data_IF_887130167411
#
_entry.id   IF_887130167411
#
_cell.length_a   1.000
_cell.length_b   1.000
_cell.length_c   1.000
_cell.angle_alpha   90.00
_cell.angle_beta   90.00
_cell.angle_gamma   90.00
#
_symmetry.space_group_name_H-M   'P 1'
#
loop_
_entity.id
_entity.type
_entity.pdbx_description
1 polymer ?
#
# COMPACT_ATOMS: atom_id res chain seq x y z
N UNK A 1 -18.13 26.28 12.05
CA UNK A 1 -17.05 25.43 11.24
C UNK A 1 -17.45 23.93 11.88
N UNK A 2 -16.91 23.00 11.02
CA UNK A 2 -16.96 21.27 12.12
C UNK A 2 -15.74 21.99 12.22
N UNK A 3 -15.56 20.63 13.08
CA UNK A 3 -13.60 20.43 13.96
C UNK A 3 -13.22 19.10 12.99
N UNK A 4 -13.90 18.48 11.52
CA UNK A 4 -13.41 18.09 11.18
C UNK A 4 -13.50 18.50 9.59
N UNK A 5 -14.09 19.77 8.75
CA UNK A 5 -13.72 20.26 7.57
C UNK A 5 -14.66 21.40 7.13
N UNK A 6 -14.24 21.52 5.89
CA UNK A 6 -14.96 23.21 5.82
C UNK A 6 -15.45 22.95 4.15
N UNK A 7 -16.82 23.56 4.23
CA UNK A 7 -17.94 23.50 3.19
C UNK A 7 -17.29 24.96 2.23
N UNK A 8 -16.66 24.52 1.29
CA UNK A 8 -16.08 25.38 0.26
C UNK A 8 -16.53 25.89 -0.95
N UNK A 9 -17.51 26.99 -1.09
CA UNK A 9 -18.29 27.39 -2.26
C UNK A 9 -17.44 28.01 -3.09
N UNK A 10 -17.28 27.72 -4.17
CA UNK A 10 -16.78 28.19 -5.67
C UNK A 10 -16.81 29.89 -5.55
N UNK A 11 -15.53 30.46 -5.81
CA UNK A 11 -15.08 32.02 -5.98
C UNK A 11 -16.07 31.86 -6.89
N UNK A 12 -16.84 33.45 -6.73
CA UNK A 12 -17.78 33.96 -7.86
C UNK A 12 -18.20 35.34 -7.66
N UNK A 13 -16.15 36.15 -8.47
CA UNK A 13 -16.01 37.51 -8.06
C UNK A 13 -16.39 38.30 -8.87
N UNK A 14 -16.51 39.70 -8.88
CA UNK A 14 -16.41 40.53 -9.97
C UNK A 14 -14.70 40.84 -10.17
N UNK A 15 -13.50 39.93 -10.09
CA UNK A 15 -12.42 40.58 -10.46
C UNK A 15 -12.24 40.38 -12.05
N UNK A 16 -11.10 40.66 -12.37
CA UNK A 16 -10.78 41.08 -13.76
C UNK A 16 -10.16 39.67 -14.09
N UNK A 17 -10.43 39.44 -14.85
CA UNK A 17 -9.35 38.20 -15.36
C UNK A 17 -9.86 36.60 -14.79
N UNK A 18 -9.40 35.72 -15.56
CA UNK A 18 -9.72 34.16 -15.32
C UNK A 18 -9.74 33.35 -13.85
N UNK A 19 -9.22 34.75 -12.84
CA UNK A 19 -8.79 33.60 -11.63
C UNK A 19 -9.42 33.02 -10.60
N UNK A 20 -10.91 33.29 -10.75
CA UNK A 20 -11.90 32.79 -10.08
C UNK A 20 -11.71 31.18 -10.80
N UNK A 21 -12.00 30.68 -12.01
CA UNK A 21 -11.52 29.90 -12.94
C UNK A 21 -10.51 29.05 -12.59
N UNK A 22 -9.55 29.86 -12.45
CA UNK A 22 -8.50 28.97 -12.27
C UNK A 22 -8.11 28.83 -10.96
N UNK A 23 -8.37 29.43 -9.86
CA UNK A 23 -8.62 29.03 -8.54
C UNK A 23 -9.43 27.26 -8.32
N UNK A 24 -10.66 27.42 -9.24
CA UNK A 24 -11.38 26.54 -8.86
C UNK A 24 -11.13 25.10 -9.85
N UNK A 25 -10.35 25.44 -10.68
CA UNK A 25 -9.06 24.70 -11.57
C UNK A 25 -8.19 23.94 -10.99
N UNK A 26 -7.59 24.96 -9.80
CA UNK A 26 -6.59 24.27 -9.02
C UNK A 26 -6.97 23.69 -7.83
N UNK A 27 -8.40 23.76 -7.17
CA UNK A 27 -9.11 22.65 -6.68
C UNK A 27 -9.38 21.70 -6.97
N UNK A 28 -10.33 21.13 -8.21
CA UNK A 28 -10.25 20.00 -9.23
C UNK A 28 -9.47 19.48 -9.49
N UNK A 29 -7.95 19.82 -9.83
CA UNK A 29 -6.46 19.26 -10.00
C UNK A 29 -6.34 18.60 -8.04
N UNK A 30 -6.48 19.31 -7.33
CA UNK A 30 -6.27 18.93 -6.00
C UNK A 30 -7.08 17.82 -5.74
N UNK A 31 -8.04 18.07 -6.04
CA UNK A 31 -9.32 16.78 -6.30
C UNK A 31 -8.76 15.17 -6.52
N UNK A 32 -8.76 15.91 -7.97
CA UNK A 32 -7.56 14.53 -8.73
C UNK A 32 -6.91 13.92 -8.18
N UNK A 33 -6.26 14.35 -8.15
CA UNK A 33 -4.41 13.84 -7.76
C UNK A 33 -4.43 13.92 -6.68
N UNK A 34 -5.34 13.87 -5.50
CA UNK A 34 -5.17 13.96 -3.90
C UNK A 34 -4.38 14.75 -3.08
N UNK A 35 -3.61 15.89 -3.73
CA UNK A 35 -2.69 16.30 -3.12
C UNK A 35 -3.44 17.64 -2.03
N UNK A 36 -3.03 17.49 -0.71
CA UNK A 36 -2.98 17.66 0.09
C UNK A 36 -2.89 19.71 -0.40
N UNK A 37 -3.66 20.45 0.39
CA UNK A 37 -3.78 22.25 0.69
C UNK A 37 -3.91 22.62 1.79
N UNK A 38 -3.24 23.31 1.66
CA UNK A 38 -3.40 24.63 3.50
C UNK A 38 -4.68 25.07 3.01
N UNK A 39 -5.65 25.21 4.09
CA UNK A 39 -7.12 25.54 4.73
C UNK A 39 -6.55 26.86 5.13
N UNK A 40 -6.96 28.30 4.86
CA UNK A 40 -6.38 29.37 5.68
C UNK A 40 -8.26 29.62 6.38
N UNK A 41 -8.08 29.87 7.49
CA UNK A 41 -9.50 30.47 7.70
C UNK A 41 -9.58 31.43 9.39
N UNK A 42 -10.66 32.41 9.39
CA UNK A 42 -10.78 33.05 10.57
C UNK A 42 -10.45 32.65 11.67
N UNK A 43 -10.04 32.89 12.52
CA UNK A 43 -9.62 32.97 14.04
C UNK A 43 -10.13 33.77 14.93
N UNK A 44 -10.79 33.44 15.68
CA UNK A 44 -11.54 33.62 16.85
C UNK A 44 -11.23 34.88 16.98
N UNK A 45 -9.58 35.45 17.27
CA UNK A 45 -8.62 36.49 17.00
C UNK A 45 -8.46 37.07 15.40
N UNK A 46 -9.33 38.19 15.25
CA UNK A 46 -9.46 38.79 13.93
C UNK A 46 -7.88 39.43 13.34
N UNK A 47 -6.94 38.99 14.37
CA UNK A 47 -5.65 39.63 14.13
C UNK A 47 -4.84 37.94 13.50
N UNK A 48 -5.09 36.97 14.22
CA UNK A 48 -4.64 35.78 13.01
C UNK A 48 -5.35 35.21 12.55
N UNK A 49 -4.74 33.88 11.73
CA UNK A 49 -5.47 32.73 11.12
C UNK A 49 -5.36 31.77 11.76
N UNK A 50 -6.59 30.33 11.40
CA UNK A 50 -6.15 29.08 11.83
C UNK A 50 -5.88 28.96 10.31
N UNK A 51 -4.65 27.82 10.37
CA UNK A 51 -4.34 27.10 9.28
C UNK A 51 -4.47 25.56 9.65
N UNK A 52 -4.90 24.97 8.72
CA UNK A 52 -5.08 23.80 8.42
C UNK A 52 -4.61 23.02 7.27
N UNK A 53 -4.11 21.56 7.48
CA UNK A 53 -4.18 20.57 5.74
C UNK A 53 -5.64 19.87 5.72
N UNK A 54 -5.85 20.01 4.29
CA UNK A 54 -7.61 19.81 3.76
C UNK A 54 -6.82 18.66 2.92
N UNK A 55 -8.05 17.76 2.61
CA UNK A 55 -8.03 17.16 1.46
C UNK A 55 -9.60 17.13 1.17
N UNK A 56 -9.46 17.34 -0.25
CA UNK A 56 -10.89 17.62 -1.04
C UNK A 56 -11.32 16.48 -1.35
N UNK A 57 -12.47 16.25 -0.43
CA UNK A 57 -13.45 15.19 -0.31
C UNK A 57 -14.94 14.79 -1.78
N UNK A 58 -15.13 15.74 -1.60
CA UNK A 58 -16.07 16.37 -2.83
C UNK A 58 -15.93 17.29 -4.09
N UNK A 59 -16.25 17.64 -4.72
CA UNK A 59 -16.00 18.59 -5.88
C UNK A 59 -17.44 18.28 -6.55
N UNK A 60 -18.21 19.38 -6.64
CA UNK A 60 -19.71 19.52 -7.23
C UNK A 60 -19.55 20.63 -8.12
N UNK A 61 -19.71 20.57 -9.58
CA UNK A 61 -19.66 21.32 -10.45
C UNK A 61 -20.75 22.01 -10.45
N UNK A 62 -21.68 21.03 -10.33
CA UNK A 62 -23.73 21.55 -10.49
C UNK A 62 -24.14 22.89 -8.92
N UNK A 63 -23.48 22.59 -8.17
CA UNK A 63 -23.77 22.89 -7.10
C UNK A 63 -22.99 24.21 -7.00
N UNK A 64 -21.71 24.41 -7.40
CA UNK A 64 -20.46 25.37 -7.40
C UNK A 64 -19.55 25.09 -6.10
N UNK A 65 -19.88 23.89 -5.11
CA UNK A 65 -19.25 23.43 -4.18
C UNK A 65 -18.42 22.42 -3.85
N UNK A 66 -17.79 22.58 -2.74
CA UNK A 66 -16.49 21.39 -2.67
C UNK A 66 -16.36 21.08 -1.37
N UNK A 67 -16.54 19.52 -0.62
CA UNK A 67 -16.10 19.56 0.87
C UNK A 67 -14.60 19.34 0.74
N UNK A 68 -14.38 20.25 1.90
CA UNK A 68 -12.49 19.77 2.10
C UNK A 68 -12.33 19.56 3.56
N UNK A 69 -12.14 18.56 3.52
CA UNK A 69 -11.50 17.79 4.86
C UNK A 69 -10.31 17.57 5.79
N UNK A 70 -10.49 18.29 6.95
CA UNK A 70 -8.98 18.47 7.37
C UNK A 70 -8.61 17.27 7.78
N UNK A 71 -7.07 17.28 8.02
CA UNK A 71 -6.08 15.92 7.66
C UNK A 71 -4.99 16.88 8.47
N UNK A 72 -4.90 15.69 9.79
CA UNK A 72 -3.71 15.99 10.22
C UNK A 72 -2.29 15.64 9.99
N UNK A 73 -0.96 16.51 9.85
CA UNK A 73 -0.15 16.54 9.85
C UNK A 73 0.67 14.70 9.47
N UNK A 74 0.72 14.45 10.29
CA UNK A 74 0.90 12.84 10.82
C UNK A 74 -0.33 11.47 10.23
N UNK A 75 -0.97 11.93 9.53
CA UNK A 75 -2.13 11.29 8.64
C UNK A 75 -1.87 11.11 7.06
N UNK A 76 -1.39 12.59 6.67
CA UNK A 76 -1.10 12.63 4.93
C UNK A 76 0.48 11.66 4.97
N UNK A 77 1.01 11.83 5.47
CA UNK A 77 2.38 11.05 5.27
C UNK A 77 2.76 10.57 6.14
N UNK A 78 3.42 9.09 6.67
CA UNK A 78 4.66 8.63 7.43
C UNK A 78 5.29 9.92 6.92
N UNK A 79 5.95 10.45 8.79
CA UNK A 79 7.10 11.17 8.27
C UNK A 79 8.37 10.21 7.58
N UNK A 80 9.51 10.42 7.19
CA UNK A 80 10.58 10.00 6.94
C UNK A 80 11.28 9.05 8.33
N UNK A 81 11.01 9.46 9.35
CA UNK A 81 11.31 9.40 10.21
C UNK A 81 10.41 8.41 11.23
N UNK A 82 9.04 8.04 10.23
CA UNK A 82 8.60 7.05 10.86
C UNK A 82 8.37 5.84 10.01
N UNK A 83 9.07 5.84 8.61
CA UNK A 83 9.05 4.99 7.74
C UNK A 83 10.48 4.23 8.49
N UNK A 84 10.36 2.77 8.55
CA UNK A 84 11.21 2.32 9.09
C UNK A 84 12.36 1.65 7.56
N UNK A 85 13.59 1.51 7.51
CA UNK A 85 14.63 1.78 6.43
C UNK A 85 14.67 -0.03 6.23
N UNK A 86 14.44 -1.27 7.42
CA UNK A 86 14.88 -2.26 7.15
C UNK A 86 13.52 -2.70 5.94
N UNK A 87 13.94 -3.75 5.13
CA UNK A 87 13.02 -4.22 4.67
C UNK A 87 12.07 -5.42 4.89
N UNK A 88 11.63 -5.87 4.19
CA UNK A 88 10.42 -6.34 4.31
C UNK A 88 11.59 -8.10 4.46
N UNK A 89 12.45 -8.44 3.51
CA UNK A 89 13.26 -9.97 3.83
C UNK A 89 13.99 -10.03 4.94
N UNK A 90 14.53 -8.35 5.51
CA UNK A 90 15.73 -8.40 6.31
C UNK A 90 14.47 -8.33 7.57
N UNK A 91 13.37 -7.36 7.49
CA UNK A 91 12.19 -8.09 9.16
C UNK A 91 12.28 -9.92 9.46
N UNK A 92 11.98 -10.31 8.10
CA UNK A 92 11.74 -11.61 8.44
C UNK A 92 12.63 -12.39 9.00
N UNK A 93 13.37 -11.74 8.88
CA UNK A 93 15.20 -12.66 8.99
C UNK A 93 15.69 -12.52 10.42
N UNK A 94 15.14 -11.31 10.89
CA UNK A 94 15.66 -10.56 12.23
C UNK A 94 14.06 -11.34 13.06
N UNK A 95 13.08 -11.35 12.46
CA UNK A 95 11.46 -12.17 13.36
C UNK A 95 12.15 -13.36 13.59
N UNK A 96 12.59 -14.06 12.53
CA UNK A 96 12.79 -15.44 12.54
C UNK A 96 13.80 -16.06 13.37
N UNK A 97 14.98 -15.06 13.38
CA UNK A 97 15.63 -15.14 14.74
C UNK A 97 14.81 -14.84 16.45
N UNK A 98 14.28 -14.16 16.08
CA UNK A 98 13.83 -13.96 17.93
C UNK A 98 12.78 -14.71 17.89
N UNK A 99 12.35 -15.49 17.03
CA UNK A 99 11.33 -16.66 17.48
C UNK A 99 12.13 -17.71 18.05
N UNK A 100 13.42 -18.30 17.14
CA UNK A 100 13.80 -19.44 17.42
C UNK A 100 14.30 -19.29 18.79
N UNK A 101 14.86 -17.92 19.28
CA UNK A 101 15.30 -17.48 20.72
C UNK A 101 14.09 -17.67 21.71
N UNK A 102 12.95 -17.13 21.18
CA UNK A 102 11.69 -17.81 22.02
C UNK A 102 11.19 -18.91 21.60
N UNK A 103 10.98 -19.67 21.07
CA UNK A 103 11.47 -21.73 21.17
C UNK A 103 12.23 -22.07 21.77
N UNK A 104 13.42 -21.16 21.84
CA UNK A 104 14.59 -21.88 23.41
C UNK A 104 13.60 -22.40 24.60
N UNK A 105 12.66 -21.06 24.71
CA UNK A 105 12.27 -20.84 26.29
C UNK A 105 10.95 -21.99 26.28
N UNK A 106 10.44 -22.04 27.52
CA UNK A 106 9.57 -23.25 27.91
C UNK A 106 7.99 -22.50 27.35
N UNK A 107 7.03 -23.53 26.93
CA UNK A 107 5.80 -22.53 26.59
C UNK A 107 4.87 -21.93 27.90
N UNK A 108 5.55 -22.17 29.05
CA UNK A 108 4.90 -21.77 30.29
C UNK A 108 5.49 -20.02 30.23
N UNK A 109 6.63 -20.22 30.11
CA UNK A 109 7.49 -18.53 30.30
C UNK A 109 6.80 -18.02 29.02
N UNK A 110 6.56 -18.44 27.87
CA UNK A 110 6.32 -17.54 27.00
C UNK A 110 4.55 -17.25 27.41
N UNK A 111 3.77 -17.41 27.64
CA UNK A 111 2.11 -17.65 27.84
C UNK A 111 2.37 -16.84 29.06
N UNK A 112 3.31 -16.93 30.41
CA UNK A 112 3.23 -15.40 30.88
C UNK A 112 3.51 -14.41 30.49
N UNK A 113 4.62 -14.05 29.63
CA UNK A 113 4.88 -13.13 28.56
C UNK A 113 3.75 -12.15 27.91
N UNK A 114 3.07 -13.41 27.65
CA UNK A 114 2.07 -13.08 26.41
C UNK A 114 0.76 -12.20 27.50
N UNK A 115 0.65 -12.82 28.81
CA UNK A 115 -0.49 -12.39 29.71
C UNK A 115 -0.01 -10.68 30.06
N UNK A 116 0.72 -10.11 29.81
CA UNK A 116 1.36 -9.19 30.51
C UNK A 116 1.65 -7.70 29.22
N UNK A 117 1.58 -8.46 28.22
CA UNK A 117 1.54 -7.48 26.99
C UNK A 117 0.45 -7.20 26.58
N UNK A 118 -0.20 -6.09 25.58
CA UNK A 118 -0.55 -5.32 24.98
C UNK A 118 -0.65 -5.87 23.76
N UNK A 119 -2.39 -6.56 23.66
CA UNK A 119 -2.66 -7.33 22.46
C UNK A 119 -2.84 -6.30 21.08
N UNK A 120 -2.43 -5.13 21.07
CA UNK A 120 -2.31 -4.07 20.35
C UNK A 120 -1.53 -4.33 19.35
N UNK A 121 -1.54 -4.82 17.86
CA UNK A 121 0.04 -4.69 17.17
C UNK A 121 0.26 -3.27 16.66
N UNK A 122 1.87 -3.19 16.77
CA UNK A 122 2.01 -1.60 16.34
C UNK A 122 2.18 -1.94 14.92
N UNK A 123 1.62 -0.79 14.47
CA UNK A 123 1.84 -0.30 12.95
C UNK A 123 3.25 0.10 12.44
N UNK A 124 3.63 0.02 11.49
CA UNK A 124 5.32 0.44 11.06
C UNK A 124 4.88 0.71 9.70
N UNK A 125 5.27 1.26 9.01
CA UNK A 125 5.57 2.17 7.63
C UNK A 125 6.76 1.61 6.82
N UNK A 126 6.83 1.45 5.86
CA UNK A 126 7.88 0.98 4.82
C UNK A 126 7.93 1.25 3.31
N UNK A 127 8.60 2.27 3.09
CA UNK A 127 9.04 2.51 1.29
C UNK A 127 9.60 0.61 0.90
N UNK A 128 9.06 0.71 -0.48
CA UNK A 128 8.92 -0.84 -1.26
C UNK A 128 9.36 -0.78 -2.73
N UNK A 129 10.59 -0.70 -2.80
CA UNK A 129 11.41 -1.36 -4.35
C UNK A 129 9.81 -2.03 -4.90
N UNK A 130 9.09 -2.05 -6.16
CA UNK A 130 8.92 -3.32 -7.21
C UNK A 130 9.01 -3.47 -7.91
N UNK A 131 9.28 -4.64 -8.59
CA UNK A 131 8.31 -4.35 -9.98
C UNK A 131 7.30 -4.73 -11.19
N UNK A 132 7.42 -3.45 -11.98
CA UNK A 132 5.99 -3.97 -12.72
C UNK A 132 5.88 -5.26 -13.64
N UNK A 133 5.15 -6.17 -13.30
CA UNK A 133 5.32 -7.29 -14.18
C UNK A 133 4.31 -7.33 -15.37
N UNK A 134 5.18 -7.50 -16.65
CA UNK A 134 4.15 -7.65 -18.01
C UNK A 134 3.00 -8.98 -17.27
N UNK A 135 1.69 -8.66 -17.57
CA UNK A 135 0.72 -9.31 -17.34
C UNK A 135 0.52 -10.41 -18.25
N UNK A 136 0.76 -10.15 -19.88
CA UNK A 136 1.02 -11.86 -20.80
C UNK A 136 2.00 -12.49 -20.38
N UNK A 137 3.18 -12.20 -19.85
CA UNK A 137 3.97 -13.27 -19.51
C UNK A 137 3.19 -13.94 -18.12
N UNK A 138 2.95 -13.74 -17.14
CA UNK A 138 2.09 -14.32 -16.25
C UNK A 138 1.49 -15.25 -16.76
N UNK A 139 0.18 -14.68 -17.84
CA UNK A 139 -0.86 -15.39 -18.09
C UNK A 139 -0.73 -16.59 -19.20
N UNK A 140 0.04 -16.61 -20.09
CA UNK A 140 0.95 -17.66 -20.97
C UNK A 140 1.53 -18.84 -19.97
N UNK A 141 2.32 -18.11 -18.69
CA UNK A 141 3.17 -19.50 -18.15
C UNK A 141 2.16 -19.91 -17.37
N UNK A 142 0.82 -19.06 -16.79
CA UNK A 142 -0.68 -20.19 -16.32
C UNK A 142 -0.88 -21.13 -17.64
N UNK A 143 -1.02 -20.63 -18.44
CA UNK A 143 -2.08 -21.30 -20.03
C UNK A 143 -0.99 -22.84 -19.78
N UNK A 144 0.45 -22.33 -20.00
CA UNK A 144 1.18 -23.80 -20.62
C UNK A 144 1.36 -24.27 -19.68
N UNK A 145 1.08 -24.15 -18.50
CA UNK A 145 1.04 -24.89 -17.18
C UNK A 145 0.07 -25.66 -17.28
N UNK A 146 -1.52 -25.94 -17.66
CA UNK A 146 -2.62 -26.13 -17.85
C UNK A 146 -2.95 -26.47 -16.26
N UNK A 147 -2.67 -25.85 -15.20
CA UNK A 147 -2.97 -26.21 -14.19
C UNK A 147 -2.32 -27.12 -13.08
N UNK A 148 -1.04 -27.65 -13.39
CA UNK A 148 -0.47 -28.41 -12.85
C UNK A 148 0.98 -27.49 -12.56
N UNK A 149 1.50 -28.26 -11.66
CA UNK A 149 3.20 -27.60 -10.58
C UNK A 149 4.02 -27.51 -11.90
N UNK A 150 4.72 -26.93 -12.49
CA UNK A 150 5.66 -27.05 -13.34
C UNK A 150 7.17 -27.49 -12.72
N UNK A 151 6.93 -27.68 -11.34
CA UNK A 151 8.50 -28.58 -10.87
C UNK A 151 8.14 -29.58 -10.05
N UNK A 152 7.09 -30.30 -9.26
CA UNK A 152 6.32 -31.19 -8.55
C UNK A 152 5.43 -31.99 -10.01
N UNK A 153 4.66 -31.48 -10.59
CA UNK A 153 3.89 -32.19 -11.65
C UNK A 153 2.58 -32.41 -11.26
N UNK A 154 2.03 -31.89 -9.68
CA UNK A 154 0.73 -32.37 -9.02
C UNK A 154 0.14 -31.31 -9.57
N UNK A 155 -1.17 -31.13 -9.70
CA UNK A 155 -2.51 -30.33 -9.60
C UNK A 155 -2.62 -29.56 -8.70
N UNK A 156 -2.60 -27.94 -9.28
CA UNK A 156 -2.53 -26.80 -8.38
C UNK A 156 -3.81 -27.40 -7.33
N UNK A 157 -3.51 -26.78 -6.04
CA UNK A 157 -3.75 -27.11 -4.67
C UNK A 157 -5.68 -26.92 -4.61
N UNK A 158 -6.05 -25.81 -5.59
CA UNK A 158 -6.84 -25.36 -5.24
C UNK A 158 -7.58 -24.43 -6.43
N UNK A 159 -8.69 -23.89 -6.78
CA UNK A 159 -8.85 -23.44 -7.97
C UNK A 159 -9.70 -21.96 -7.08
N UNK A 160 -9.16 -20.78 -7.60
CA UNK A 160 -9.36 -19.34 -7.10
C UNK A 160 -11.13 -19.08 -7.50
N UNK A 161 -11.20 -18.67 -6.61
CA UNK A 161 -12.89 -17.94 -6.08
C UNK A 161 -13.00 -16.70 -6.71
N UNK A 162 -11.96 -16.41 -7.65
CA UNK A 162 -12.22 -15.06 -8.34
C UNK A 162 -12.40 -15.18 -9.90
N UNK A 163 -12.27 -16.14 -10.30
CA UNK A 163 -12.18 -16.68 -11.53
C UNK A 163 -12.42 -18.17 -12.15
N UNK A 164 -12.05 -19.07 -10.87
CA UNK A 164 -12.43 -20.34 -11.44
C UNK A 164 -11.31 -20.96 -11.88
N UNK A 165 -10.01 -20.26 -11.77
CA UNK A 165 -9.00 -20.83 -13.16
C UNK A 165 -7.78 -21.86 -11.57
N UNK A 166 -7.07 -22.84 -12.19
CA UNK A 166 -6.23 -23.57 -11.12
C UNK A 166 -5.21 -22.42 -10.05
N UNK A 167 -4.83 -22.40 -9.28
CA UNK A 167 -3.99 -20.99 -7.99
C UNK A 167 -2.33 -22.02 -8.45
N UNK A 168 -1.94 -21.35 -9.04
CA UNK A 168 -0.31 -21.68 -9.31
C UNK A 168 0.12 -20.41 -9.17
N UNK A 169 0.89 -20.05 -8.94
CA UNK A 169 2.17 -18.26 -8.74
C UNK A 169 3.48 -18.84 -9.88
N UNK A 170 3.10 -17.65 -10.34
CA UNK A 170 4.29 -17.50 -11.23
C UNK A 170 5.48 -17.00 -10.76
N UNK A 171 6.65 -17.41 -11.30
CA UNK A 171 8.04 -17.38 -10.48
C UNK A 171 9.36 -17.09 -11.28
N UNK A 172 9.90 -15.67 -10.92
CA UNK A 172 10.81 -15.87 -12.06
C UNK A 172 11.95 -16.85 -11.74
N UNK A 173 12.98 -17.78 -12.50
CA UNK A 173 13.81 -18.32 -11.78
C UNK A 173 15.31 -17.35 -11.46
N UNK A 174 15.41 -16.59 -12.55
CA UNK A 174 16.51 -15.99 -12.40
C UNK A 174 15.85 -14.19 -11.67
N UNK A 175 15.55 -14.20 -10.37
CA UNK A 175 15.13 -12.83 -9.57
C UNK A 175 15.06 -11.69 -10.90
N UNK A 176 13.92 -10.78 -10.64
CA UNK A 176 14.09 -9.56 -11.40
C UNK A 176 14.91 -8.72 -10.33
N UNK A 177 15.00 -8.84 -9.39
CA UNK A 177 15.96 -7.98 -8.09
C UNK A 177 17.68 -8.26 -8.63
N UNK A 178 17.95 -9.17 -9.31
CA UNK A 178 19.57 -9.65 -10.07
C UNK A 178 19.35 -9.43 -11.57
N UNK A 179 18.61 -9.01 -12.00
CA UNK A 179 19.04 -8.44 -13.49
C UNK A 179 18.10 -9.58 -14.21
N UNK A 180 16.96 -10.76 -13.79
CA UNK A 180 16.31 -11.42 -14.41
C UNK A 180 15.19 -10.71 -15.51
N UNK A 181 15.36 -11.11 -16.89
CA UNK A 181 14.13 -10.82 -17.36
C UNK A 181 13.14 -11.20 -16.97
N UNK A 182 11.61 -10.40 -17.42
CA UNK A 182 10.47 -10.27 -17.84
C UNK A 182 9.95 -10.93 -18.46
N UNK A 183 10.30 -12.68 -19.15
CA UNK A 183 9.89 -13.36 -20.52
C UNK A 183 9.42 -14.64 -20.52
N UNK A 184 8.79 -15.47 -20.89
CA UNK A 184 8.26 -16.83 -20.72
C UNK A 184 9.23 -17.36 -20.56
N UNK A 185 11.14 -17.26 -20.84
CA UNK A 185 11.85 -18.30 -20.67
C UNK A 185 12.25 -18.18 -19.31
N UNK A 186 12.33 -17.08 -18.65
CA UNK A 186 12.73 -16.70 -17.21
C UNK A 186 11.92 -17.02 -16.21
N UNK A 187 10.54 -17.81 -16.29
CA UNK A 187 9.67 -17.60 -15.62
C UNK A 187 9.33 -19.40 -15.64
N UNK A 188 8.60 -19.55 -14.39
CA UNK A 188 8.18 -20.93 -13.95
C UNK A 188 6.94 -21.10 -13.21
N UNK A 189 5.73 -21.77 -13.37
CA UNK A 189 4.34 -21.87 -12.62
C UNK A 189 4.55 -22.86 -11.55
N UNK A 190 4.44 -22.20 -10.33
CA UNK A 190 4.49 -23.51 -9.34
C UNK A 190 3.18 -23.63 -8.40
N UNK A 191 3.47 -24.50 -7.69
CA UNK A 191 2.52 -24.39 -6.79
C UNK A 191 2.80 -23.89 -5.69
N UNK A 192 2.46 -23.59 -4.06
CA UNK A 192 2.65 -22.63 -3.12
C UNK A 192 3.90 -22.75 -2.08
N UNK A 193 3.37 -24.50 -2.29
CA UNK A 193 4.48 -25.34 -1.69
C UNK A 193 5.75 -25.17 -2.23
N UNK A 194 6.17 -26.11 -3.68
CA UNK A 194 7.31 -25.88 -4.26
C UNK A 194 7.75 -24.37 -4.62
N UNK A 195 6.78 -23.31 -4.67
CA UNK A 195 7.28 -21.62 -4.64
C UNK A 195 8.46 -21.33 -3.45
N UNK A 196 7.56 -21.91 -2.18
CA UNK A 196 8.16 -21.50 -0.78
C UNK A 196 9.60 -21.69 -0.60
N UNK A 197 9.64 -23.64 -1.06
CA UNK A 197 10.19 -24.56 -1.00
C UNK A 197 11.65 -23.47 -1.88
N UNK A 198 11.56 -22.74 -3.11
CA UNK A 198 12.65 -22.14 -3.65
C UNK A 198 13.08 -21.37 -3.09
N UNK A 199 12.35 -20.76 -2.30
CA UNK A 199 12.96 -19.27 -1.72
C UNK A 199 13.61 -19.81 -0.02
N UNK A 200 13.31 -20.67 0.56
CA UNK A 200 13.54 -20.99 2.37
C UNK A 200 14.00 -22.79 2.17
N UNK A 201 13.83 -23.68 1.13
CA UNK A 201 14.27 -24.92 1.36
C UNK A 201 15.86 -24.95 1.46
N UNK A 202 16.02 -26.28 1.50
CA UNK A 202 17.36 -26.66 1.69
C UNK A 202 17.85 -26.53 0.04
N UNK A 203 19.21 -26.16 0.01
CA UNK A 203 19.71 -25.86 -1.34
C UNK A 203 19.74 -27.40 -1.89
N UNK A 204 19.00 -27.77 -3.03
CA UNK A 204 18.63 -29.32 -3.52
C UNK A 204 19.63 -29.17 -4.16
#
# INVERSE_FOLDING_TARGET
MSSKGIDYDFPNTNRNGSHDQNEIQALKNCFESKIPLFVISKASNQKLRNVHIGLVQTFDEINAKAFIRFVAQDKLFPTANETIKESQAEYKVTFENEVNESLDDSSENRQRRLASRSTKPKVVYRLVQDYRRDPDVVAEALYRAEGFCEKCKEKAPFIKRSNGEPYLEVHHIIPLSQGGLDSLENVISLCPNCHREIHFGPAG
#
